data_IF_781789637809
#
_entry.id   IF_781789637809
#
_cell.length_a   1.000
_cell.length_b   1.000
_cell.length_c   1.000
_cell.angle_alpha   90.00
_cell.angle_beta   90.00
_cell.angle_gamma   90.00
#
_symmetry.space_group_name_H-M   'P 1'
#
loop_
_entity.id
_entity.type
_entity.pdbx_description
1 polymer ?
#
# COMPACT_ATOMS: atom_id res chain seq x y z
N UNK A 1 -25.59 -21.99 -49.51
CA UNK A 1 -24.00 -21.79 -49.82
C UNK A 1 -23.19 -20.92 -48.87
N UNK A 2 -21.74 -21.39 -48.59
CA UNK A 2 -21.44 -20.74 -47.30
C UNK A 2 -20.40 -19.92 -48.59
N UNK A 3 -20.32 -18.90 -47.81
CA UNK A 3 -19.89 -17.44 -48.65
C UNK A 3 -18.31 -17.60 -48.03
N UNK A 4 -17.54 -17.21 -48.91
CA UNK A 4 -16.08 -17.32 -48.54
C UNK A 4 -15.87 -16.10 -47.53
N UNK A 5 -16.72 -14.95 -47.70
CA UNK A 5 -16.47 -13.91 -46.56
C UNK A 5 -16.90 -14.41 -45.28
N UNK A 6 -18.10 -14.90 -45.30
CA UNK A 6 -18.22 -16.24 -44.18
C UNK A 6 -17.50 -16.44 -43.26
N UNK A 7 -16.86 -18.06 -44.00
CA UNK A 7 -15.51 -18.63 -43.70
C UNK A 7 -14.87 -17.91 -43.41
N UNK A 8 -14.37 -16.73 -43.58
CA UNK A 8 -13.27 -16.39 -43.31
C UNK A 8 -13.30 -15.39 -41.96
N UNK A 9 -14.87 -14.65 -41.87
CA UNK A 9 -14.93 -14.04 -40.45
C UNK A 9 -15.16 -15.18 -39.32
N UNK A 10 -15.33 -16.40 -39.77
CA UNK A 10 -15.62 -17.43 -38.69
C UNK A 10 -14.22 -17.96 -38.38
N UNK A 11 -13.36 -17.92 -39.65
CA UNK A 11 -12.18 -18.72 -39.32
C UNK A 11 -11.26 -17.58 -38.16
N UNK A 12 -11.42 -16.07 -38.63
CA UNK A 12 -10.62 -15.29 -37.84
C UNK A 12 -11.37 -14.92 -36.60
N UNK A 13 -12.53 -15.07 -36.54
CA UNK A 13 -13.20 -14.82 -35.13
C UNK A 13 -12.73 -16.32 -34.12
N UNK A 14 -12.63 -17.55 -34.64
CA UNK A 14 -11.97 -18.36 -34.05
C UNK A 14 -10.59 -18.05 -33.46
N UNK A 15 -10.03 -17.88 -34.47
CA UNK A 15 -8.29 -17.55 -34.16
C UNK A 15 -7.92 -16.24 -32.85
N UNK A 16 -9.02 -15.34 -33.13
CA UNK A 16 -9.15 -14.11 -32.06
C UNK A 16 -9.38 -14.81 -30.53
N UNK A 17 -10.95 -15.98 -30.43
CA UNK A 17 -11.01 -16.67 -29.23
C UNK A 17 -9.78 -17.11 -28.17
N UNK A 18 -9.12 -17.82 -29.50
CA UNK A 18 -7.94 -18.59 -28.96
C UNK A 18 -6.80 -18.03 -28.60
N UNK A 19 -6.77 -16.67 -29.31
CA UNK A 19 -5.62 -15.64 -28.79
C UNK A 19 -6.03 -14.87 -27.54
N UNK A 20 -7.33 -14.65 -26.93
CA UNK A 20 -7.79 -14.38 -25.60
C UNK A 20 -7.92 -15.06 -24.86
N UNK A 21 -8.11 -16.53 -25.01
CA UNK A 21 -8.22 -17.55 -24.07
C UNK A 21 -6.53 -18.08 -23.51
N UNK A 22 -6.01 -17.59 -24.71
CA UNK A 22 -4.29 -17.86 -23.94
C UNK A 22 -4.03 -17.21 -23.38
N UNK A 23 -4.54 -15.37 -23.85
CA UNK A 23 -3.90 -14.69 -22.86
C UNK A 23 -4.52 -14.29 -21.41
N UNK A 24 -5.78 -14.67 -21.53
CA UNK A 24 -6.51 -14.73 -20.19
C UNK A 24 -6.07 -15.92 -19.41
N UNK A 25 -5.35 -17.28 -19.71
CA UNK A 25 -4.91 -18.66 -18.96
C UNK A 25 -3.56 -17.77 -18.81
N UNK A 26 -2.70 -17.15 -19.48
CA UNK A 26 -1.56 -16.41 -18.73
C UNK A 26 -1.60 -15.45 -17.30
N UNK A 27 -2.80 -14.51 -17.96
CA UNK A 27 -2.93 -13.43 -16.31
C UNK A 27 -3.42 -14.24 -15.26
N UNK A 28 -4.38 -15.37 -15.46
CA UNK A 28 -5.04 -16.08 -14.60
C UNK A 28 -3.82 -17.23 -13.65
N UNK A 29 -2.61 -17.34 -14.35
CA UNK A 29 -1.29 -18.16 -14.00
C UNK A 29 -0.89 -16.57 -12.49
N UNK A 30 -0.73 -15.95 -13.17
CA UNK A 30 0.00 -15.01 -12.53
C UNK A 30 -0.52 -14.51 -11.36
N UNK A 31 -1.99 -14.29 -11.46
CA UNK A 31 -2.76 -13.58 -10.65
C UNK A 31 -3.01 -14.70 -9.54
N UNK A 32 -3.19 -16.00 -9.80
CA UNK A 32 -2.90 -16.81 -8.80
C UNK A 32 -1.85 -16.96 -7.88
N UNK A 33 -0.47 -16.86 -8.66
CA UNK A 33 0.65 -16.81 -7.76
C UNK A 33 0.73 -15.87 -7.25
N UNK A 34 0.19 -14.51 -7.59
CA UNK A 34 0.52 -13.55 -6.98
C UNK A 34 -0.64 -13.15 -5.47
N UNK A 35 -1.84 -13.99 -5.66
CA UNK A 35 -2.85 -14.06 -4.68
C UNK A 35 -2.47 -15.01 -3.71
N UNK A 36 -1.80 -16.07 -4.06
CA UNK A 36 -1.01 -16.99 -2.85
C UNK A 36 0.04 -16.46 -2.28
N UNK A 37 0.91 -14.97 -3.30
CA UNK A 37 2.21 -14.60 -2.29
C UNK A 37 1.44 -13.14 -1.38
N UNK A 38 0.43 -12.88 -2.41
CA UNK A 38 -0.32 -11.63 -1.02
C UNK A 38 -1.47 -12.56 0.08
N UNK A 39 -1.91 -13.87 -0.01
CA UNK A 39 -2.29 -14.45 1.39
C UNK A 39 -1.04 -14.97 2.04
N UNK A 40 0.02 -15.53 1.72
CA UNK A 40 1.11 -15.48 2.39
C UNK A 40 1.78 -14.33 3.48
N UNK A 41 1.82 -13.16 2.67
CA UNK A 41 1.69 -11.55 3.66
C UNK A 41 0.70 -11.75 4.50
N UNK A 42 -0.19 -11.73 3.90
CA UNK A 42 -1.52 -11.04 5.46
C UNK A 42 -1.47 -12.15 6.42
N UNK A 43 -1.19 -13.39 6.73
CA UNK A 43 -0.70 -14.64 7.47
C UNK A 43 0.26 -14.22 8.22
N UNK A 44 1.50 -13.67 7.41
CA UNK A 44 2.59 -13.09 7.97
C UNK A 44 2.18 -12.03 8.51
N UNK A 45 1.31 -11.35 8.39
CA UNK A 45 1.56 -9.67 8.83
C UNK A 45 0.43 -9.92 10.54
N UNK A 46 -0.38 -10.54 9.96
CA UNK A 46 -1.19 -11.66 11.23
C UNK A 46 -0.22 -11.74 12.42
N UNK A 47 0.60 -12.78 12.08
CA UNK A 47 1.83 -12.83 13.00
C UNK A 47 2.40 -11.93 13.48
N UNK A 48 2.92 -10.91 13.09
CA UNK A 48 3.59 -9.62 12.98
C UNK A 48 3.18 -8.62 14.52
N UNK A 49 1.55 -8.88 14.51
CA UNK A 49 1.05 -7.89 15.61
C UNK A 49 0.99 -8.84 16.71
N UNK A 50 0.84 -10.16 16.65
CA UNK A 50 0.80 -11.07 18.03
C UNK A 50 1.88 -11.39 18.68
N UNK A 51 3.11 -9.90 18.50
CA UNK A 51 3.97 -9.73 19.61
C UNK A 51 4.54 -8.69 20.00
N UNK A 52 3.24 -7.96 20.25
CA UNK A 52 3.99 -6.35 21.19
C UNK A 52 4.85 -7.06 21.82
N UNK A 53 5.91 -7.12 22.50
CA UNK A 53 6.38 -6.47 23.60
C UNK A 53 6.07 -5.59 24.26
N UNK A 54 5.09 -5.74 25.38
CA UNK A 54 5.05 -4.86 26.52
C UNK A 54 6.10 -3.35 26.30
N UNK A 55 5.77 -2.77 26.00
CA UNK A 55 6.13 -1.70 26.53
C UNK A 55 5.47 -1.27 28.21
N UNK A 56 6.50 -1.81 29.02
CA UNK A 56 6.91 -1.49 29.97
C UNK A 56 7.61 -0.38 30.40
N UNK A 57 7.16 0.98 29.82
CA UNK A 57 8.00 2.31 30.41
C UNK A 57 7.02 3.16 30.88
N UNK A 58 7.32 2.76 32.42
CA UNK A 58 6.62 3.54 33.56
C UNK A 58 6.38 4.90 32.41
N UNK A 59 4.87 5.14 32.96
CA UNK A 59 4.16 6.77 32.31
C UNK A 59 5.32 7.56 33.01
N UNK A 60 5.79 8.30 32.23
CA UNK A 60 6.59 9.62 32.60
C UNK A 60 5.66 10.05 33.35
N UNK A 61 5.56 10.91 33.94
CA UNK A 61 4.93 11.84 35.03
C UNK A 61 4.49 13.08 34.00
N UNK A 62 3.34 13.14 33.80
CA UNK A 62 2.72 14.95 32.96
C UNK A 62 2.97 16.06 33.68
N UNK A 63 3.36 16.07 34.87
CA UNK A 63 3.98 17.67 35.44
C UNK A 63 5.31 17.82 35.28
N UNK A 64 6.04 16.81 34.34
CA UNK A 64 7.45 16.83 34.63
C UNK A 64 7.76 18.21 33.17
N UNK A 65 7.71 19.90 33.54
CA UNK A 65 8.46 20.52 33.08
C UNK A 65 7.92 21.02 31.85
N UNK A 66 6.90 21.98 31.51
CA UNK A 66 6.87 22.90 30.75
C UNK A 66 6.91 22.87 28.78
N UNK A 67 5.99 21.90 28.53
CA UNK A 67 5.98 21.66 27.04
C UNK A 67 5.82 22.46 25.93
N UNK A 68 6.95 22.74 26.11
CA UNK A 68 7.71 24.62 24.95
C UNK A 68 6.50 23.90 23.51
N UNK A 69 5.92 24.78 23.29
CA UNK A 69 5.25 24.54 21.33
C UNK A 69 6.14 25.14 20.52
N UNK A 70 6.58 24.46 20.21
CA UNK A 70 7.48 24.76 18.44
C UNK A 70 6.82 25.13 17.26
N UNK A 71 7.26 26.65 16.98
CA UNK A 71 6.57 27.35 16.45
C UNK A 71 7.36 26.79 14.71
N UNK A 72 7.40 26.11 13.78
CA UNK A 72 7.45 26.35 12.46
C UNK A 72 8.77 26.82 11.88
N UNK A 73 9.73 27.05 11.30
CA UNK A 73 10.74 27.73 10.72
C UNK A 73 10.52 27.81 9.44
N UNK A 74 10.21 27.47 8.94
CA UNK A 74 9.04 26.99 7.21
C UNK A 74 7.62 27.76 7.11
N UNK A 75 7.00 27.36 7.92
CA UNK A 75 5.49 28.00 7.66
C UNK A 75 4.67 28.55 8.79
N UNK A 76 6.22 28.46 10.03
CA UNK A 76 5.26 29.83 11.12
C UNK A 76 4.37 28.69 11.90
N UNK A 77 3.95 27.71 11.38
CA UNK A 77 2.42 26.79 12.03
C UNK A 77 2.97 26.67 13.77
N UNK A 78 2.04 26.59 14.40
CA UNK A 78 2.46 26.11 16.10
C UNK A 78 2.19 24.56 15.95
N UNK A 79 2.84 23.30 16.76
CA UNK A 79 3.24 22.89 16.92
C UNK A 79 3.32 21.97 18.09
N UNK A 80 2.85 21.10 18.88
CA UNK A 80 2.95 20.38 20.30
C UNK A 80 4.21 19.72 20.23
N UNK A 81 5.18 19.87 21.07
CA UNK A 81 6.29 19.41 21.95
C UNK A 81 6.48 18.01 21.50
N UNK A 82 5.74 17.07 21.43
CA UNK A 82 5.82 15.91 20.57
C UNK A 82 6.05 15.61 18.83
N UNK A 83 5.83 17.12 18.07
CA UNK A 83 6.00 16.43 17.29
C UNK A 83 7.48 16.90 16.22
N UNK A 84 7.98 15.74 15.23
CA UNK A 84 8.87 15.98 14.81
C UNK A 84 9.10 16.76 13.49
N UNK A 85 8.19 16.53 13.05
CA UNK A 85 7.62 17.65 11.97
C UNK A 85 6.55 18.52 12.14
N UNK A 86 6.45 19.33 10.91
CA UNK A 86 5.33 20.04 10.93
C UNK A 86 3.80 19.73 10.76
N UNK A 87 2.97 20.05 11.20
CA UNK A 87 1.41 19.65 10.86
C UNK A 87 0.91 20.36 9.62
N UNK A 88 1.53 20.85 9.17
CA UNK A 88 0.73 21.65 7.95
C UNK A 88 1.81 21.44 6.38
N UNK A 89 3.48 22.18 6.76
CA UNK A 89 4.03 21.33 5.91
C UNK A 89 5.23 20.51 5.59
N UNK A 90 4.76 19.00 6.50
CA UNK A 90 5.97 18.50 6.62
C UNK A 90 7.68 18.98 7.58
N UNK A 91 7.82 19.75 7.24
CA UNK A 91 9.16 20.52 7.20
C UNK A 91 9.73 19.88 8.60
N UNK A 92 11.24 19.61 9.32
CA UNK A 92 11.48 19.06 10.13
C UNK A 92 11.64 20.18 11.64
N UNK A 93 11.08 20.22 12.42
CA UNK A 93 11.12 21.23 13.82
C UNK A 93 12.39 20.56 15.06
N UNK A 94 13.37 19.96 14.75
CA UNK A 94 14.35 20.20 15.05
C UNK A 94 15.59 20.23 14.26
N UNK A 95 16.83 21.03 15.44
CA UNK A 95 17.55 21.32 14.26
C UNK A 95 18.68 20.71 13.38
N UNK A 96 18.99 20.74 12.34
CA UNK A 96 19.38 20.40 11.13
C UNK A 96 20.68 20.15 11.39
#
# INVERSE_FOLDING_TARGET
MFDVGTAYLAAAGALLLVALGVGARALVRIFREARERSRKRREGEFERYTKDPVYDRDPADPEADGAARSTCPQCGAENAAGFCYCRECAAPLGPN
#
